data_IF_903594489830
#
_entry.id   IF_903594489830
#
_cell.length_a   1.000
_cell.length_b   1.000
_cell.length_c   1.000
_cell.angle_alpha   90.00
_cell.angle_beta   90.00
_cell.angle_gamma   90.00
#
_symmetry.space_group_name_H-M   'P 1'
#
loop_
_entity.id
_entity.type
_entity.pdbx_description
1 polymer ?
#
# COMPACT_ATOMS: atom_id res chain seq x y z
N UNK A 1 11.30 -20.45 -5.59
CA UNK A 1 12.96 -19.46 -5.09
C UNK A 1 12.85 -19.18 -3.91
N UNK A 2 12.09 -18.00 -3.61
CA UNK A 2 12.02 -17.64 -2.22
C UNK A 2 11.83 -18.65 -0.79
N UNK A 3 11.40 -20.02 -0.84
CA UNK A 3 10.66 -21.12 -0.18
C UNK A 3 12.52 -21.44 -0.03
N UNK A 4 13.11 -21.53 -0.77
CA UNK A 4 14.83 -22.06 -0.74
C UNK A 4 15.80 -21.15 -0.47
N UNK A 5 15.36 -19.53 -0.71
CA UNK A 5 16.71 -18.87 -0.44
C UNK A 5 16.40 -18.31 0.64
N UNK A 6 14.93 -18.26 1.39
CA UNK A 6 14.65 -17.68 2.73
C UNK A 6 14.71 -18.31 3.99
N UNK A 7 14.46 -19.66 3.67
CA UNK A 7 14.08 -20.96 4.85
C UNK A 7 14.51 -22.51 4.26
N UNK A 8 14.92 -22.61 3.54
CA UNK A 8 15.91 -23.74 2.82
C UNK A 8 14.90 -24.73 2.58
N UNK A 9 13.20 -24.34 1.82
CA UNK A 9 12.53 -25.78 1.78
C UNK A 9 12.80 -25.79 0.08
N UNK A 10 12.59 -27.17 -0.36
CA UNK A 10 12.87 -27.50 -1.28
C UNK A 10 11.01 -27.49 -1.74
N UNK A 11 10.65 -26.34 -2.61
CA UNK A 11 9.36 -25.96 -3.14
C UNK A 11 9.35 -25.93 -4.50
N UNK A 12 8.29 -26.53 -5.30
CA UNK A 12 8.23 -27.12 -6.68
C UNK A 12 6.75 -26.32 -7.30
N UNK A 13 6.42 -25.31 -8.28
CA UNK A 13 5.50 -24.63 -8.44
C UNK A 13 4.71 -25.84 -9.52
N UNK A 14 3.03 -25.69 -8.92
CA UNK A 14 2.49 -26.29 -9.83
C UNK A 14 1.05 -25.77 -10.28
N UNK A 15 1.42 -25.03 -11.64
CA UNK A 15 0.05 -24.88 -12.07
C UNK A 15 -0.80 -25.72 -12.57
N UNK A 16 -2.37 -25.39 -12.43
CA UNK A 16 -3.17 -26.26 -12.59
C UNK A 16 -3.76 -25.08 -14.11
N UNK A 17 -4.33 -25.77 -15.16
CA UNK A 17 -5.03 -25.07 -15.74
C UNK A 17 -6.65 -24.92 -15.66
N UNK A 18 -6.86 -25.96 -15.09
CA UNK A 18 -8.18 -25.92 -14.00
C UNK A 18 -8.61 -25.09 -13.33
N UNK A 19 -9.87 -24.16 -14.07
CA UNK A 19 -10.41 -23.60 -12.78
C UNK A 19 -11.56 -24.15 -12.10
N UNK A 20 -11.88 -25.02 -12.44
CA UNK A 20 -12.91 -25.76 -11.56
C UNK A 20 -12.32 -26.29 -10.10
N UNK A 21 -13.29 -26.15 -9.20
CA UNK A 21 -12.55 -26.11 -7.99
C UNK A 21 -12.59 -28.02 -7.60
N UNK A 22 -13.92 -28.63 -7.75
CA UNK A 22 -13.72 -30.01 -7.88
C UNK A 22 -11.99 -30.68 -8.19
N UNK A 23 -11.96 -30.26 -9.52
CA UNK A 23 -10.83 -30.68 -10.47
C UNK A 23 -9.59 -30.23 -9.47
N UNK A 24 -9.50 -28.94 -8.83
CA UNK A 24 -8.19 -28.67 -8.23
C UNK A 24 -8.11 -29.74 -6.92
N UNK A 25 -9.14 -29.55 -5.89
CA UNK A 25 -9.35 -30.49 -4.73
C UNK A 25 -8.64 -31.93 -5.46
N UNK A 26 -9.34 -32.63 -6.43
CA UNK A 26 -8.99 -33.95 -6.93
C UNK A 26 -7.37 -34.09 -7.40
N UNK A 27 -7.04 -33.05 -7.80
CA UNK A 27 -6.00 -33.02 -8.36
C UNK A 27 -4.56 -32.82 -7.40
N UNK A 28 -4.99 -31.55 -6.56
CA UNK A 28 -3.67 -31.42 -5.53
C UNK A 28 -3.92 -32.70 -4.77
N UNK A 29 -5.00 -33.67 -4.37
CA UNK A 29 -5.10 -35.22 -3.20
C UNK A 29 -3.90 -35.81 -4.01
N UNK A 30 -4.93 -36.07 -5.91
CA UNK A 30 -3.41 -36.53 -6.26
C UNK A 30 -2.37 -37.07 -6.06
N UNK A 31 -1.80 -35.34 -6.10
CA UNK A 31 0.17 -35.92 -6.03
C UNK A 31 0.33 -34.78 -4.46
N UNK A 32 -0.71 -34.83 -3.52
CA UNK A 32 -0.30 -34.58 -2.09
C UNK A 32 1.23 -35.61 -1.96
N UNK A 33 1.06 -37.31 -1.73
CA UNK A 33 1.45 -38.03 -1.37
C UNK A 33 3.38 -38.01 -1.35
N UNK A 34 3.49 -36.92 -2.67
CA UNK A 34 4.85 -36.55 -2.51
C UNK A 34 5.71 -35.27 -1.77
N UNK A 35 4.23 -34.50 -1.16
CA UNK A 35 4.83 -33.28 -0.86
C UNK A 35 4.22 -33.52 0.79
N UNK A 36 5.66 -32.49 1.57
CA UNK A 36 5.11 -32.49 3.39
C UNK A 36 4.59 -31.78 3.43
N UNK A 37 3.68 -30.69 2.30
CA UNK A 37 3.02 -29.65 2.85
C UNK A 37 2.44 -29.18 1.72
N UNK A 38 1.54 -28.02 0.86
CA UNK A 38 0.49 -27.74 0.41
C UNK A 38 0.34 -26.47 0.17
N UNK A 39 1.33 -25.19 -0.45
CA UNK A 39 0.55 -23.45 -0.33
C UNK A 39 0.03 -23.44 -1.77
N UNK A 40 -1.15 -23.17 -1.16
CA UNK A 40 -2.24 -22.53 -2.48
C UNK A 40 -2.08 -21.25 -2.41
N UNK A 41 -1.81 -20.69 -3.60
CA UNK A 41 -1.85 -19.61 -4.17
C UNK A 41 -2.71 -18.66 -4.94
N UNK A 42 -2.77 -17.73 -5.35
CA UNK A 42 -3.79 -17.17 -6.71
C UNK A 42 -4.92 -17.66 -7.20
N UNK A 43 -5.44 -18.40 -5.90
CA UNK A 43 -6.97 -18.50 -5.93
C UNK A 43 -7.76 -17.63 -6.40
N UNK A 44 -9.05 -17.64 -6.78
CA UNK A 44 -10.31 -16.28 -6.41
C UNK A 44 -10.84 -16.64 -5.45
N UNK A 45 -11.25 -15.73 -4.75
CA UNK A 45 -12.43 -15.03 -3.70
C UNK A 45 -14.05 -15.60 -4.84
N UNK A 46 -14.44 -16.47 -4.71
CA UNK A 46 -14.92 -17.29 -3.34
C UNK A 46 -14.38 -18.57 -3.51
N UNK A 47 -14.14 -19.54 -4.42
CA UNK A 47 -13.51 -21.28 -4.65
C UNK A 47 -12.36 -21.26 -3.85
N UNK A 48 -11.11 -20.02 -3.16
CA UNK A 48 -10.22 -20.73 -2.40
C UNK A 48 -10.77 -21.26 -1.25
N UNK A 49 -11.72 -20.82 -0.40
CA UNK A 49 -12.19 -20.68 0.43
C UNK A 49 -12.84 -22.22 0.95
N UNK A 50 -13.79 -22.71 -0.08
CA UNK A 50 -13.98 -24.12 -0.02
C UNK A 50 -12.84 -25.55 -0.08
N UNK A 51 -12.19 -24.68 -1.18
CA UNK A 51 -10.83 -25.48 -1.34
C UNK A 51 -9.68 -25.64 -0.50
N UNK A 52 -9.65 -24.42 0.33
CA UNK A 52 -8.64 -24.66 1.30
C UNK A 52 -9.18 -25.85 2.57
N UNK A 53 -10.57 -25.51 2.53
CA UNK A 53 -11.15 -25.64 3.87
C UNK A 53 -11.28 -27.78 3.36
N UNK A 54 -11.80 -27.50 2.16
CA UNK A 54 -11.61 -29.22 2.36
C UNK A 54 -10.35 -30.39 2.00
N UNK A 55 -9.35 -29.63 1.46
CA UNK A 55 -7.75 -29.76 1.55
C UNK A 55 -7.39 -30.03 3.00
N UNK A 56 -7.47 -29.26 4.10
CA UNK A 56 -7.51 -29.01 5.57
C UNK A 56 -8.25 -30.42 5.97
N UNK A 57 -8.70 -30.70 5.57
CA UNK A 57 -10.03 -31.90 6.38
C UNK A 57 -9.09 -33.11 5.15
N UNK A 58 -9.15 -33.36 3.81
CA UNK A 58 -9.36 -34.70 3.62
C UNK A 58 -7.33 -34.39 3.21
N UNK A 59 -6.90 -34.12 3.88
CA UNK A 59 -5.23 -34.01 3.52
C UNK A 59 -4.39 -34.38 4.94
N UNK A 60 -3.50 -35.47 5.10
CA UNK A 60 -2.91 -35.61 6.48
C UNK A 60 -1.92 -34.65 6.35
N UNK A 61 -1.58 -33.66 5.14
CA UNK A 61 -0.04 -33.01 5.21
C UNK A 61 -0.21 -31.18 5.55
N UNK A 62 0.07 -30.22 5.89
CA UNK A 62 -0.44 -28.81 6.05
C UNK A 62 -0.60 -28.42 4.78
N UNK A 63 -2.10 -27.93 5.01
CA UNK A 63 -2.29 -26.93 3.74
C UNK A 63 -2.45 -25.56 4.10
N UNK A 64 -1.39 -24.45 3.35
CA UNK A 64 -1.71 -23.00 3.93
C UNK A 64 -2.35 -22.57 2.59
N UNK A 65 -2.52 -21.58 2.34
CA UNK A 65 -2.98 -20.34 1.84
C UNK A 65 -2.29 -18.95 1.59
N UNK A 66 -1.17 -18.83 0.77
CA UNK A 66 -0.36 -17.51 1.05
C UNK A 66 -1.32 -16.15 0.84
N UNK A 67 -2.41 -16.38 0.03
CA UNK A 67 -3.15 -14.83 -0.07
C UNK A 67 -3.78 -14.58 1.02
N UNK A 68 -4.43 -15.55 1.89
CA UNK A 68 -5.30 -15.71 3.20
C UNK A 68 -3.94 -15.08 4.22
N UNK A 69 -3.68 -16.94 4.87
CA UNK A 69 -3.17 -16.42 5.91
C UNK A 69 -1.20 -15.83 6.14
N UNK A 70 -0.52 -16.14 4.51
CA UNK A 70 0.54 -15.13 4.92
C UNK A 70 0.37 -13.40 4.97
N UNK A 71 -0.04 -13.29 4.02
CA UNK A 71 -0.57 -11.75 4.54
C UNK A 71 -1.54 -11.37 5.43
N UNK A 72 -2.34 -12.36 6.04
CA UNK A 72 -2.74 -12.03 7.62
C UNK A 72 -1.83 -12.16 8.86
N UNK A 73 -0.39 -12.90 8.23
CA UNK A 73 0.34 -13.16 9.17
C UNK A 73 1.50 -11.89 9.46
N UNK A 74 1.53 -11.44 8.13
CA UNK A 74 2.46 -9.71 7.97
C UNK A 74 1.62 -9.36 8.61
N UNK A 75 0.57 -8.57 8.28
CA UNK A 75 -0.43 -7.96 8.74
C UNK A 75 -0.16 -7.38 10.10
N UNK A 76 -0.89 -8.38 11.04
CA UNK A 76 -0.53 -8.84 12.33
C UNK A 76 0.14 -8.33 12.88
N UNK A 77 1.61 -8.70 12.17
CA UNK A 77 2.74 -8.46 13.05
C UNK A 77 3.08 -6.92 13.08
N UNK A 78 2.52 -6.02 11.68
CA UNK A 78 2.55 -5.09 11.42
C UNK A 78 1.84 -4.27 12.26
N UNK A 79 0.70 -4.57 12.95
CA UNK A 79 -0.32 -4.02 13.46
C UNK A 79 0.10 -3.94 15.48
N UNK A 80 0.70 -4.98 15.71
CA UNK A 80 1.30 -5.66 16.85
C UNK A 80 2.43 -4.46 16.90
N UNK A 81 3.49 -4.25 16.32
CA UNK A 81 4.76 -3.36 16.34
C UNK A 81 4.55 -1.82 16.43
N UNK A 82 3.33 -1.34 15.28
CA UNK A 82 2.55 -0.23 15.52
C UNK A 82 2.43 0.41 16.86
N UNK A 83 1.34 -0.73 17.19
CA UNK A 83 0.83 -0.62 18.79
C UNK A 83 1.87 -0.32 20.03
N UNK A 84 2.87 -1.41 19.79
CA UNK A 84 4.08 -1.18 20.68
C UNK A 84 4.49 0.23 20.35
N UNK A 85 4.70 0.78 19.55
CA UNK A 85 5.28 2.02 19.35
C UNK A 85 4.07 3.32 19.83
N UNK A 86 2.58 3.17 19.52
CA UNK A 86 1.76 3.97 19.83
C UNK A 86 0.99 3.80 21.35
N UNK A 87 1.83 2.60 22.03
CA UNK A 87 1.36 2.27 23.66
C UNK A 87 0.23 2.82 23.51
N UNK A 88 -0.41 1.71 22.88
CA UNK A 88 -1.93 0.92 22.40
C UNK A 88 -2.58 -0.57 22.41
N UNK A 89 -3.40 -0.93 23.24
CA UNK A 89 -3.71 -2.38 23.25
C UNK A 89 -4.80 -2.68 21.32
N UNK A 90 -4.42 -3.83 21.06
CA UNK A 90 -5.05 -4.18 20.37
C UNK A 90 -6.67 -3.98 20.19
N UNK A 91 -6.79 -4.13 21.95
CA UNK A 91 -8.40 -4.43 21.79
C UNK A 91 -8.97 -3.17 22.13
N UNK A 92 -8.37 -1.96 21.97
CA UNK A 92 -8.80 -0.65 22.39
C UNK A 92 -9.13 0.21 21.03
N UNK A 93 -8.46 -0.11 19.90
CA UNK A 93 -8.61 0.66 18.46
C UNK A 93 -9.26 -0.55 17.35
N UNK A 94 -9.63 1.15 17.04
CA UNK A 94 -10.49 0.51 15.78
C UNK A 94 -9.54 0.38 14.23
N UNK A 95 -9.91 -1.03 13.89
CA UNK A 95 -9.41 -1.19 12.57
C UNK A 95 -10.25 -1.16 11.17
N UNK A 96 -10.51 -0.82 9.92
CA UNK A 96 -11.32 -0.59 8.97
C UNK A 96 -10.17 -1.59 8.05
N UNK A 97 -10.50 -2.97 7.61
CA UNK A 97 -10.34 -3.23 6.14
C UNK A 97 -11.17 -3.45 5.30
N UNK A 98 -10.49 -2.52 3.96
CA UNK A 98 -10.92 -1.88 3.03
C UNK A 98 -10.87 -3.22 1.88
N UNK A 99 -11.59 -4.40 1.77
CA UNK A 99 -11.77 -5.27 1.12
C UNK A 99 -12.12 -6.58 1.82
N UNK A 100 -12.79 -7.55 0.66
CA UNK A 100 -13.56 -8.63 1.75
C UNK A 100 -12.87 -10.30 0.55
N UNK A 101 -11.94 -9.96 -0.33
CA UNK A 101 -11.93 -10.90 -0.90
C UNK A 101 -10.58 -11.85 0.24
N UNK A 102 -9.97 -12.65 -0.16
CA UNK A 102 -9.11 -14.03 -0.12
C UNK A 102 -8.41 -12.89 1.26
N UNK A 103 -7.51 -12.08 1.11
CA UNK A 103 -6.35 -11.32 2.03
C UNK A 103 -7.07 -10.69 3.45
N UNK A 104 -8.50 -9.87 3.04
CA UNK A 104 -9.15 -9.37 3.90
C UNK A 104 -10.10 -10.00 4.40
N UNK A 105 -10.27 -11.33 4.51
CA UNK A 105 -11.08 -12.45 5.10
C UNK A 105 -10.44 -13.17 6.15
N UNK A 106 -8.88 -13.11 5.42
CA UNK A 106 -8.05 -13.66 6.15
C UNK A 106 -7.43 -12.69 7.34
N UNK A 107 -7.38 -11.47 6.77
CA UNK A 107 -6.94 -11.25 7.87
C UNK A 107 -7.97 -10.39 8.87
N UNK A 108 -8.91 -10.27 9.05
CA UNK A 108 -10.12 -10.08 9.64
C UNK A 108 -10.05 -11.29 10.61
N UNK A 109 -10.49 -12.54 9.99
CA UNK A 109 -10.22 -13.41 11.24
C UNK A 109 -8.83 -13.95 11.82
N UNK A 110 -7.70 -13.43 11.17
CA UNK A 110 -6.73 -13.58 12.28
C UNK A 110 -6.80 -12.46 13.29
N UNK A 111 -7.07 -11.33 12.84
CA UNK A 111 -6.98 -10.44 13.63
C UNK A 111 -8.12 -10.48 15.25
N UNK A 112 -9.55 -10.97 14.79
CA UNK A 112 -10.30 -11.88 16.01
C UNK A 112 -9.76 -12.34 16.68
N UNK A 113 -8.80 -13.82 16.05
CA UNK A 113 -8.27 -14.63 16.64
C UNK A 113 -7.46 -13.72 18.13
N UNK A 114 -6.44 -12.96 17.37
CA UNK A 114 -5.55 -12.06 18.00
C UNK A 114 -5.93 -11.05 19.49
N UNK A 115 -7.10 -11.08 19.59
CA UNK A 115 -8.32 -10.53 20.13
C UNK A 115 -8.88 -8.83 19.80
N UNK A 116 -8.21 -8.27 18.43
CA UNK A 116 -9.34 -6.96 17.97
C UNK A 116 -10.79 -6.98 18.62
N UNK A 117 -10.94 -6.43 18.38
CA UNK A 117 -12.87 -6.04 18.93
C UNK A 117 -13.15 -5.15 18.39
N UNK A 118 -12.88 -4.22 17.96
CA UNK A 118 -13.57 -3.38 16.69
C UNK A 118 -13.09 -3.21 15.31
N UNK A 119 -13.23 -4.10 14.43
CA UNK A 119 -13.11 -4.04 12.82
C UNK A 119 -14.42 -3.63 12.57
N UNK A 120 -14.13 -2.78 11.40
CA UNK A 120 -15.48 -2.54 10.09
C UNK A 120 -14.41 -3.32 8.75
N UNK A 121 -15.17 -4.14 8.14
CA UNK A 121 -14.82 -4.92 7.22
C UNK A 121 -16.09 -4.02 5.93
N UNK A 122 -15.11 -3.26 4.67
CA UNK A 122 -15.62 -3.23 3.70
C UNK A 122 -15.83 -3.67 2.31
N UNK A 123 -16.60 -3.60 1.44
CA UNK A 123 -16.59 -3.81 0.02
C UNK A 123 -16.59 -2.81 -1.00
N UNK A 124 -16.89 -3.62 -2.30
CA UNK A 124 -17.22 -2.21 -3.38
C UNK A 124 -18.52 -1.73 -3.49
N UNK A 125 -19.19 -1.89 -2.58
CA UNK A 125 -20.18 -1.93 -2.05
C UNK A 125 -20.55 -0.90 -1.10
N UNK A 126 -20.00 -0.76 -0.01
CA UNK A 126 -19.87 -0.19 1.51
C UNK A 126 -19.16 -0.97 2.87
N UNK A 127 -19.81 -0.46 3.65
CA UNK A 127 -19.45 -1.49 4.77
C UNK A 127 -20.33 -2.73 4.83
N UNK A 128 -20.10 -3.80 4.71
CA UNK A 128 -20.66 -5.28 5.32
C UNK A 128 -21.93 -5.21 6.48
N UNK A 129 -23.23 -5.73 6.07
CA UNK A 129 -24.48 -5.70 5.93
C UNK A 129 -24.48 -6.93 6.48
N UNK A 130 -24.86 -7.87 7.75
CA UNK A 130 -24.93 -9.15 7.71
C UNK A 130 -27.04 -9.46 7.68
N UNK A 131 -27.41 -8.39 7.13
CA UNK A 131 -28.83 -8.41 6.81
C UNK A 131 -28.88 -8.38 5.17
N UNK A 132 -27.68 -7.61 4.67
CA UNK A 132 -27.98 -7.87 3.11
C UNK A 132 -27.97 -9.51 2.81
N UNK A 133 -29.11 -9.69 1.48
CA UNK A 133 -29.57 -10.86 1.44
C UNK A 133 -28.55 -10.76 0.29
N UNK A 134 -28.02 -10.03 -0.81
CA UNK A 134 -27.23 -10.38 -2.04
C UNK A 134 -25.79 -10.80 -1.40
N UNK A 135 -25.17 -10.74 -0.43
CA UNK A 135 -23.75 -11.33 0.49
C UNK A 135 -23.82 -12.43 0.45
N UNK A 136 -22.47 -12.76 -0.40
CA UNK A 136 -21.95 -14.42 0.04
C UNK A 136 -21.83 -14.74 1.40
N UNK A 137 -22.02 -15.67 1.94
CA UNK A 137 -22.92 -16.65 2.95
C UNK A 137 -21.08 -16.15 3.88
N UNK A 138 -19.74 -16.53 3.13
CA UNK A 138 -18.97 -16.08 3.85
C UNK A 138 -18.69 -14.40 4.31
N UNK A 139 -19.07 -13.59 3.36
CA UNK A 139 -19.18 -12.10 3.95
C UNK A 139 -20.57 -11.79 5.05
N UNK A 140 -21.31 -12.51 4.70
CA UNK A 140 -22.28 -12.71 5.86
C UNK A 140 -21.76 -13.29 7.02
N UNK A 141 -20.87 -14.10 7.27
CA UNK A 141 -20.23 -14.58 8.47
C UNK A 141 -19.73 -13.44 9.32
N UNK A 142 -18.94 -12.83 8.05
CA UNK A 142 -17.68 -11.86 8.83
C UNK A 142 -18.52 -10.78 8.93
N UNK A 143 -19.66 -9.90 8.55
CA UNK A 143 -20.34 -9.25 8.93
C UNK A 143 -21.00 -9.20 10.60
N UNK A 144 -21.02 -10.67 10.82
CA UNK A 144 -21.85 -11.07 11.79
C UNK A 144 -20.83 -10.78 12.81
N UNK A 145 -19.37 -11.17 12.96
CA UNK A 145 -18.19 -10.28 13.70
C UNK A 145 -17.71 -9.87 14.23
N UNK A 146 -18.32 -8.49 12.87
CA UNK A 146 -17.59 -7.57 12.83
C UNK A 146 -18.31 -6.39 12.95
N UNK A 147 -17.63 -5.05 12.99
CA UNK A 147 -18.66 -3.59 13.14
C UNK A 147 -19.64 -3.63 14.36
N UNK A 148 -19.03 -3.87 15.75
CA UNK A 148 -19.87 -3.90 17.00
C UNK A 148 -20.57 -2.74 17.01
N UNK A 149 -20.47 -1.38 16.36
CA UNK A 149 -21.34 -0.14 16.30
C UNK A 149 -22.51 -0.42 15.67
N UNK A 150 -22.68 -0.94 14.59
CA UNK A 150 -23.59 -0.90 13.57
C UNK A 150 -23.28 0.31 12.77
N UNK A 151 -22.13 0.23 12.31
CA UNK A 151 -22.09 1.73 11.03
C UNK A 151 -22.34 1.36 10.05
N UNK A 152 -23.04 2.49 9.10
CA UNK A 152 -23.67 1.86 7.94
C UNK A 152 -23.18 3.33 6.76
N UNK A 153 -23.61 3.21 5.74
CA UNK A 153 -22.33 3.70 4.77
C UNK A 153 -21.24 3.05 4.02
N UNK A 154 -20.51 4.16 3.42
CA UNK A 154 -19.29 3.92 2.70
C UNK A 154 -18.34 3.83 3.47
N UNK A 155 -16.69 3.75 2.57
CA UNK A 155 -14.92 3.70 3.62
C UNK A 155 -15.04 4.84 4.11
N UNK A 156 -15.53 6.31 3.74
CA UNK A 156 -15.62 7.19 4.31
C UNK A 156 -15.76 7.44 6.21
N UNK A 157 -17.35 6.67 6.22
CA UNK A 157 -18.00 6.47 7.56
C UNK A 157 -17.33 5.52 8.27
N UNK A 158 -17.20 4.53 7.40
CA UNK A 158 -15.86 3.35 8.47
C UNK A 158 -14.63 4.06 8.84
N UNK A 159 -13.79 5.07 8.41
CA UNK A 159 -12.54 5.82 8.48
C UNK A 159 -12.33 6.91 10.11
N UNK A 160 -13.63 6.98 10.25
CA UNK A 160 -13.39 8.37 11.25
C UNK A 160 -13.31 7.69 12.56
N UNK A 161 -12.17 8.06 13.28
CA UNK A 161 -11.12 7.05 14.43
C UNK A 161 -10.26 6.04 14.12
N UNK A 162 -10.25 5.75 13.13
CA UNK A 162 -9.65 4.66 12.52
C UNK A 162 -7.98 4.75 13.31
N UNK A 163 -7.43 3.79 13.57
CA UNK A 163 -6.10 3.63 13.98
C UNK A 163 -5.36 2.70 13.06
N UNK A 164 -5.81 1.65 12.22
CA UNK A 164 -5.48 0.87 11.16
C UNK A 164 -6.22 0.68 9.92
N UNK A 165 -5.72 1.67 8.59
CA UNK A 165 -6.59 1.28 7.32
C UNK A 165 -5.58 0.55 6.75
N UNK A 166 -6.72 -0.97 6.63
CA UNK A 166 -5.94 -1.90 5.62
C UNK A 166 -6.54 -2.17 4.27
N UNK A 167 -5.59 -1.31 3.35
CA UNK A 167 -6.48 -1.37 1.70
C UNK A 167 -5.62 -2.34 0.80
N UNK A 168 -6.67 -3.02 -0.04
CA UNK A 168 -6.41 -3.46 -1.13
C UNK A 168 -5.13 -2.82 -1.89
N UNK A 169 -4.00 -3.39 -2.44
CA UNK A 169 -3.14 -2.85 -3.49
C UNK A 169 -3.73 -2.17 -4.67
N UNK A 170 -5.03 -2.77 -5.14
CA UNK A 170 -5.80 -1.88 -6.73
C UNK A 170 -5.77 -0.30 -5.86
N UNK A 171 -6.20 0.14 -4.57
CA UNK A 171 -6.75 1.10 -4.26
C UNK A 171 -5.30 2.55 -4.17
N UNK A 172 -4.52 1.94 -4.25
CA UNK A 172 -3.24 2.38 -4.85
C UNK A 172 -2.70 2.43 -5.88
N UNK A 173 -2.44 3.44 -7.12
CA UNK A 173 -2.17 3.26 -7.95
C UNK A 173 -0.72 2.44 -8.40
N UNK A 174 -0.32 2.23 -9.65
CA UNK A 174 0.39 1.24 -9.26
C UNK A 174 2.05 1.25 -9.27
N UNK A 175 2.71 0.93 -8.19
CA UNK A 175 3.81 1.00 -7.53
C UNK A 175 5.15 0.50 -8.14
N UNK A 176 5.57 0.68 -9.44
CA UNK A 176 6.87 0.27 -9.49
C UNK A 176 7.91 0.28 -8.93
N UNK A 177 8.44 1.11 -8.06
CA UNK A 177 9.50 1.41 -7.25
C UNK A 177 8.87 2.49 -5.99
N UNK A 178 9.82 2.06 -4.85
CA UNK A 178 9.41 2.58 -3.40
C UNK A 178 10.88 3.42 -3.18
N UNK A 179 11.06 4.29 -2.44
CA UNK A 179 12.09 4.77 -1.90
C UNK A 179 12.10 5.59 -0.57
N UNK A 180 12.97 5.21 0.53
CA UNK A 180 13.03 5.70 1.45
C UNK A 180 13.27 6.69 1.86
N UNK A 181 13.29 7.55 1.50
CA UNK A 181 14.28 8.82 1.94
C UNK A 181 14.50 10.02 3.24
N UNK A 182 15.85 9.94 3.98
CA UNK A 182 15.95 10.13 5.07
C UNK A 182 17.07 11.44 4.99
N UNK A 183 16.34 13.07 5.11
CA UNK A 183 16.60 13.63 5.22
C UNK A 183 17.18 14.37 6.54
N UNK A 184 18.47 15.17 6.50
CA UNK A 184 19.14 15.41 7.48
C UNK A 184 18.32 16.86 7.56
N UNK A 185 18.72 17.86 8.40
CA UNK A 185 18.25 19.27 8.79
C UNK A 185 18.28 19.91 7.60
N UNK A 186 17.37 21.04 7.02
CA UNK A 186 16.83 21.72 6.50
C UNK A 186 17.61 21.24 5.39
N UNK A 187 17.56 19.87 4.85
CA UNK A 187 17.93 19.44 3.38
C UNK A 187 16.91 19.31 2.35
N UNK A 188 17.54 20.22 0.84
CA UNK A 188 16.88 21.01 -0.16
C UNK A 188 17.35 19.76 -1.20
N UNK A 189 16.44 18.89 -1.99
CA UNK A 189 16.32 18.41 -3.27
C UNK A 189 15.26 18.38 -4.07
N UNK A 190 16.44 19.11 -5.31
CA UNK A 190 17.39 18.94 -5.75
C UNK A 190 18.34 20.01 -5.23
N UNK A 191 19.47 19.93 -4.61
CA UNK A 191 20.58 20.73 -4.17
C UNK A 191 21.39 21.58 -5.43
N UNK A 192 21.69 22.62 -5.23
CA UNK A 192 22.09 23.94 -6.06
C UNK A 192 23.21 22.85 -7.35
N UNK A 193 23.42 23.36 -8.77
CA UNK A 193 23.94 22.69 -9.66
C UNK A 193 24.40 24.02 -10.26
N UNK A 194 25.97 24.00 -10.31
CA UNK A 194 26.84 25.33 -10.93
C UNK A 194 25.98 26.86 -10.38
N UNK A 195 25.44 27.38 -11.26
CA UNK A 195 25.66 28.73 -10.81
C UNK A 195 23.41 28.81 -10.51
N UNK A 196 22.94 27.45 -11.03
CA UNK A 196 21.49 27.26 -10.51
C UNK A 196 21.21 27.02 -8.96
N UNK A 197 20.98 28.10 -8.02
CA UNK A 197 21.17 28.03 -6.82
C UNK A 197 19.23 26.90 -6.39
N UNK A 198 18.45 27.08 -7.25
CA UNK A 198 16.94 26.19 -7.09
C UNK A 198 16.21 25.88 -8.03
N UNK A 199 17.24 24.44 -8.25
CA UNK A 199 16.78 23.74 -9.53
C UNK A 199 15.59 22.70 -9.20
N UNK A 200 15.12 22.34 -10.23
CA UNK A 200 13.96 21.43 -9.78
C UNK A 200 14.19 20.31 -10.36
N UNK A 201 13.64 18.62 -10.10
CA UNK A 201 13.52 17.69 -10.73
C UNK A 201 12.36 17.24 -11.89
N UNK A 202 12.15 16.91 -12.69
CA UNK A 202 10.99 16.45 -13.18
C UNK A 202 10.98 14.92 -13.84
N UNK A 203 9.94 14.14 -14.24
CA UNK A 203 10.19 13.12 -14.42
C UNK A 203 8.48 12.95 -15.26
N UNK A 204 9.49 12.76 -16.87
CA UNK A 204 8.67 12.65 -18.54
C UNK A 204 8.35 11.08 -18.33
N UNK A 205 8.38 10.08 -17.26
CA UNK A 205 7.23 8.91 -17.52
C UNK A 205 7.52 7.94 -16.15
N UNK A 206 7.36 9.30 -14.87
CA UNK A 206 7.22 8.62 -13.44
C UNK A 206 6.36 9.53 -12.95
N UNK A 207 5.35 9.07 -12.38
CA UNK A 207 4.08 9.68 -11.32
C UNK A 207 4.84 9.20 -9.89
N UNK A 208 4.78 10.36 -9.02
CA UNK A 208 5.28 10.24 -7.97
C UNK A 208 4.75 10.52 -7.02
N UNK A 209 4.65 9.85 -5.67
CA UNK A 209 3.88 10.10 -4.35
C UNK A 209 4.83 10.03 -3.02
N UNK A 210 4.23 11.20 -1.66
CA UNK A 210 4.98 11.36 -0.84
C UNK A 210 4.02 11.16 0.25
N UNK A 211 4.59 10.33 0.87
CA UNK A 211 4.07 10.30 2.23
C UNK A 211 5.27 10.69 3.54
N UNK A 212 4.99 11.62 4.11
CA UNK A 212 6.05 11.97 5.32
C UNK A 212 5.50 10.98 6.62
N UNK A 213 6.96 10.14 6.79
CA UNK A 213 6.61 9.56 8.12
C UNK A 213 6.92 10.46 9.57
N UNK A 214 8.20 11.28 9.44
CA UNK A 214 8.57 11.79 10.45
C UNK A 214 9.33 13.27 9.92
N UNK A 215 9.09 14.43 10.67
CA UNK A 215 9.36 15.71 10.51
C UNK A 215 8.22 16.83 9.41
N UNK A 216 8.77 17.53 8.47
CA UNK A 216 7.95 17.99 8.22
C UNK A 216 9.01 18.61 6.70
N UNK A 217 7.98 18.19 5.24
CA UNK A 217 8.56 18.73 4.09
C UNK A 217 7.54 20.29 3.40
N UNK A 218 8.63 20.74 2.85
CA UNK A 218 8.41 21.88 2.04
C UNK A 218 8.15 21.39 0.62
N UNK A 219 7.08 21.21 -0.16
CA UNK A 219 6.91 20.74 -1.56
C UNK A 219 6.77 21.50 -2.37
N UNK A 220 7.12 22.25 -3.40
CA UNK A 220 6.90 23.24 -4.55
C UNK A 220 6.43 22.17 -6.07
N UNK A 221 5.66 22.64 -6.27
CA UNK A 221 5.12 21.38 -7.27
C UNK A 221 4.81 23.33 -8.68
N UNK A 222 4.93 22.82 -9.90
CA UNK A 222 4.95 23.31 -11.03
C UNK A 222 5.05 22.84 -12.14
N UNK A 223 3.60 23.01 -13.16
CA UNK A 223 3.48 22.96 -14.22
C UNK A 223 3.53 23.66 -14.89
N UNK A 224 4.23 23.59 -16.03
CA UNK A 224 4.14 25.03 -17.14
C UNK A 224 2.79 25.29 -17.89
N UNK A 225 1.79 24.22 -17.91
CA UNK A 225 0.40 24.25 -18.39
C UNK A 225 -0.21 25.53 -17.61
N UNK A 226 -0.10 25.65 -16.32
CA UNK A 226 -0.45 26.40 -14.96
C UNK A 226 0.27 27.16 -15.01
N UNK A 227 1.63 27.65 -15.21
CA UNK A 227 2.02 29.14 -14.93
C UNK A 227 2.09 29.08 -13.25
N UNK A 228 1.93 28.23 -12.59
CA UNK A 228 1.91 28.66 -10.96
C UNK A 228 2.61 27.64 -10.21
N UNK A 229 3.40 28.19 -9.16
CA UNK A 229 3.57 27.30 -7.83
C UNK A 229 2.97 27.22 -6.73
N UNK A 230 2.59 26.10 -7.16
CA UNK A 230 1.83 24.71 -5.82
C UNK A 230 2.52 24.64 -4.37
N UNK A 231 2.21 25.13 -3.78
CA UNK A 231 2.81 24.68 -2.03
C UNK A 231 2.29 23.92 -1.39
N UNK A 232 2.63 23.07 -1.16
CA UNK A 232 2.58 22.16 0.18
C UNK A 232 3.13 21.83 1.75
N UNK A 233 2.87 21.66 2.65
CA UNK A 233 3.22 21.44 3.53
C UNK A 233 2.89 20.09 4.38
N UNK A 234 3.79 19.03 4.20
CA UNK A 234 3.55 17.56 4.33
C UNK A 234 4.52 17.63 5.69
N UNK A 235 3.06 16.56 6.82
CA UNK A 235 3.92 16.27 8.19
C UNK A 235 2.48 14.78 7.86
N UNK A 236 3.65 13.83 8.99
CA UNK A 236 2.66 12.75 9.51
C UNK A 236 1.23 13.07 10.23
N UNK A 237 1.02 14.78 10.62
CA UNK A 237 -0.42 14.51 11.43
C UNK A 237 -1.20 15.62 10.87
N UNK A 238 -0.66 15.89 9.71
CA UNK A 238 -1.12 17.23 8.44
C UNK A 238 -0.91 17.48 7.34
N UNK A 239 -1.56 18.11 6.50
CA UNK A 239 -1.22 18.47 5.16
C UNK A 239 -1.99 20.28 4.74
N UNK A 240 -1.33 20.98 4.47
CA UNK A 240 -1.42 21.72 3.98
C UNK A 240 -1.01 22.08 2.56
N UNK A 241 -2.03 23.20 1.70
CA UNK A 241 -1.65 23.69 0.71
C UNK A 241 -1.90 25.09 0.33
N UNK A 242 -1.02 25.90 -0.21
CA UNK A 242 -0.94 27.30 -0.05
C UNK A 242 -1.10 28.18 1.08
N UNK A 243 -0.81 26.98 2.05
CA UNK A 243 -1.41 27.80 3.78
C UNK A 243 -2.70 27.96 4.01
N UNK A 244 -3.72 26.72 3.79
CA UNK A 244 -4.74 26.35 4.02
C UNK A 244 -4.47 24.86 4.27
N UNK A 245 -5.08 24.61 5.43
CA UNK A 245 -5.33 23.08 6.41
C UNK A 245 -6.44 22.27 5.27
N UNK A 246 -5.48 21.26 4.73
CA UNK A 246 -6.29 20.80 3.75
C UNK A 246 -6.32 19.09 4.24
N UNK A 247 -5.67 18.77 5.02
CA UNK A 247 -5.86 17.23 5.02
C UNK A 247 -5.53 17.51 7.26
N UNK A 248 -6.32 16.94 7.91
CA UNK A 248 -6.21 16.88 8.72
C UNK A 248 -6.08 14.63 9.07
N UNK A 249 -4.40 14.60 9.87
CA UNK A 249 -3.98 13.32 9.69
C UNK A 249 -2.60 13.30 8.38
N UNK A 250 -2.11 12.50 8.77
CA UNK A 250 -0.78 11.75 7.29
C UNK A 250 -1.22 11.80 6.55
N UNK A 251 -1.19 12.31 4.91
CA UNK A 251 -1.72 11.71 3.56
C UNK A 251 0.01 11.52 2.40
N UNK A 252 -0.57 11.12 1.70
CA UNK A 252 -0.38 10.82 0.26
C UNK A 252 -0.55 12.04 -0.69
N UNK A 253 0.63 12.72 -0.93
CA UNK A 253 0.39 13.70 -1.80
C UNK A 253 1.22 12.96 -3.12
N UNK A 254 0.30 13.27 -4.21
CA UNK A 254 0.35 12.64 -5.46
C UNK A 254 0.25 13.83 -6.82
N UNK A 255 1.74 13.37 -7.36
CA UNK A 255 1.66 14.10 -8.65
C UNK A 255 2.32 13.42 -10.25
N UNK A 256 1.90 13.61 -11.66
CA UNK A 256 1.89 13.23 -12.63
C UNK A 256 2.87 13.84 -13.20
N UNK A 257 3.43 13.07 -14.15
CA UNK A 257 4.74 13.13 -14.91
C UNK A 257 4.78 14.45 -15.75
N UNK A 258 5.79 15.11 -15.58
CA UNK A 258 6.08 16.51 -16.21
C UNK A 258 5.83 17.64 -15.52
N UNK A 259 5.71 17.34 -14.02
CA UNK A 259 5.41 18.44 -12.83
C UNK A 259 6.79 18.38 -12.39
N UNK A 260 7.11 19.56 -12.46
CA UNK A 260 8.64 20.11 -11.77
C UNK A 260 8.39 20.03 -10.42
N UNK A 261 9.30 19.69 -9.38
CA UNK A 261 8.85 19.77 -8.06
C UNK A 261 10.26 19.92 -7.43
N UNK A 262 10.66 20.00 -6.06
CA UNK A 262 11.49 20.20 -5.59
C UNK A 262 11.07 20.79 -4.12
N UNK A 263 11.84 19.93 -2.95
CA UNK A 263 11.38 19.32 -1.65
C UNK A 263 12.42 19.91 -0.60
N UNK A 264 12.05 20.99 0.48
CA UNK A 264 12.87 21.13 1.20
C UNK A 264 12.89 20.92 2.75
N UNK A 265 13.29 20.13 3.59
CA UNK A 265 12.96 19.42 4.75
C UNK A 265 12.76 20.69 5.93
N UNK A 266 12.12 20.69 6.77
CA UNK A 266 12.54 21.28 8.19
C UNK A 266 13.37 21.19 8.61
N UNK A 267 13.77 21.81 10.06
CA UNK A 267 15.10 22.17 10.36
C UNK A 267 15.22 20.68 11.05
N UNK A 268 13.98 20.03 11.83
CA UNK A 268 14.35 18.53 12.83
C UNK A 268 14.98 17.69 11.59
N UNK A 269 15.02 17.77 10.49
CA UNK A 269 15.49 16.89 9.21
C UNK A 269 13.88 15.98 8.68
N UNK A 270 13.70 15.31 8.20
CA UNK A 270 12.55 14.39 7.62
C UNK A 270 12.68 13.25 7.57
N UNK A 271 11.92 12.30 7.39
CA UNK A 271 12.06 10.84 6.76
C UNK A 271 10.41 11.15 6.22
N UNK A 272 10.71 10.15 4.69
CA UNK A 272 9.55 9.91 4.11
C UNK A 272 9.66 8.65 3.25
N UNK A 273 8.66 7.82 2.73
CA UNK A 273 8.05 6.69 1.32
C UNK A 273 8.11 7.68 0.34
N UNK A 274 8.79 7.37 -0.89
CA UNK A 274 8.09 7.94 -2.06
C UNK A 274 7.97 6.44 -2.92
N UNK A 275 6.97 6.73 -3.56
CA UNK A 275 6.57 5.63 -4.13
C UNK A 275 6.50 6.14 -5.77
N UNK A 276 6.84 5.38 -6.70
CA UNK A 276 7.00 5.72 -8.05
C UNK A 276 6.02 4.63 -9.03
N UNK A 277 5.18 5.53 -9.69
CA UNK A 277 4.27 4.92 -10.99
C UNK A 277 5.26 4.98 -12.47
N UNK A 278 5.61 3.96 -12.85
CA UNK A 278 6.47 4.19 -14.33
C UNK A 278 5.16 3.83 -15.36
N UNK A 279 5.10 4.64 -16.08
CA UNK A 279 4.64 4.79 -17.61
C UNK A 279 5.25 4.31 -18.48
N UNK A 280 4.70 4.23 -20.24
CA UNK A 280 5.13 3.38 -21.19
C UNK A 280 6.57 4.65 -21.70
N UNK A 281 7.92 4.40 -22.25
CA UNK A 281 8.77 4.94 -22.10
C UNK A 281 10.23 5.69 -20.91
N UNK A 282 9.39 4.97 -19.69
CA UNK A 282 10.41 4.85 -18.23
C UNK A 282 12.21 4.57 -18.67
N UNK A 283 13.16 5.17 -18.91
CA UNK A 283 14.77 4.97 -18.62
C UNK A 283 14.93 5.43 -17.25
N UNK A 284 15.46 4.54 -16.96
CA UNK A 284 16.11 5.14 -15.52
C UNK A 284 17.20 6.29 -15.72
N UNK A 285 17.74 5.95 -17.42
CA UNK A 285 19.04 7.27 -16.78
C UNK A 285 18.74 8.97 -17.41
N UNK A 286 16.79 8.92 -17.87
CA UNK A 286 16.71 9.80 -18.59
C UNK A 286 15.28 10.35 -18.03
N UNK A 287 14.69 9.65 -16.85
CA UNK A 287 13.51 10.08 -16.47
C UNK A 287 13.99 10.75 -15.22
N UNK A 288 15.00 10.79 -14.66
CA UNK A 288 15.28 11.69 -13.20
C UNK A 288 16.10 13.26 -13.31
N UNK A 289 16.24 13.61 -14.72
CA UNK A 289 16.82 14.62 -14.94
C UNK A 289 16.72 16.37 -14.13
N UNK A 290 17.76 17.05 -13.79
CA UNK A 290 17.91 18.20 -13.07
C UNK A 290 17.88 19.22 -13.75
N UNK A 291 16.61 20.42 -13.77
CA UNK A 291 16.56 21.47 -14.48
C UNK A 291 16.68 22.90 -13.98
N UNK A 292 16.62 23.80 -14.72
CA UNK A 292 16.70 25.00 -14.79
C UNK A 292 15.73 25.63 -15.26
N UNK A 293 14.78 26.16 -14.65
CA UNK A 293 13.27 26.30 -15.09
C UNK A 293 12.86 27.73 -14.93
N UNK A 294 12.51 28.78 -15.73
CA UNK A 294 12.03 30.11 -15.75
C UNK A 294 10.37 29.80 -15.75
N UNK A 295 10.08 30.26 -14.28
CA UNK A 295 8.39 30.23 -13.55
C UNK A 295 7.70 30.97 -14.53
N UNK A 296 8.09 32.32 -15.44
CA UNK A 296 7.53 33.17 -15.80
C UNK A 296 7.01 33.02 -16.83
N UNK A 297 8.08 32.26 -17.62
CA UNK A 297 7.79 31.84 -18.89
C UNK A 297 7.72 30.70 -19.55
N UNK A 298 7.71 29.47 -18.24
CA UNK A 298 7.89 28.31 -18.70
C UNK A 298 8.94 27.78 -19.30
N UNK A 299 9.72 27.80 -19.58
CA UNK A 299 10.83 27.39 -20.47
C UNK A 299 11.56 26.70 -19.47
N UNK A 300 12.73 25.36 -20.33
CA UNK A 300 13.60 25.13 -18.81
C UNK A 300 14.45 23.96 -20.31
N UNK A 301 15.68 23.60 -19.42
CA UNK A 301 16.85 23.16 -19.93
C UNK A 301 17.33 21.87 -19.04
N UNK A 302 18.07 20.81 -19.34
CA UNK A 302 18.87 20.08 -18.63
C UNK A 302 20.08 20.82 -18.28
N UNK A 303 20.40 20.45 -17.17
CA UNK A 303 21.85 21.07 -16.52
C UNK A 303 22.20 20.32 -15.95
N UNK A 304 21.82 18.94 -15.29
CA UNK A 304 22.26 17.43 -14.76
C UNK A 304 21.90 16.39 -15.13
N UNK A 305 22.28 16.04 -15.62
CA UNK A 305 21.73 14.35 -15.97
C UNK A 305 21.17 13.26 -14.52
N UNK A 306 19.91 12.90 -14.40
CA UNK A 306 19.56 12.63 -13.29
C UNK A 306 20.33 10.91 -12.23
N UNK A 307 21.03 10.38 -13.33
CA UNK A 307 21.14 8.87 -12.99
C UNK A 307 22.77 9.31 -12.46
N UNK A 308 23.12 10.59 -12.78
CA UNK A 308 24.31 11.16 -11.59
C UNK A 308 24.31 11.37 -9.92
N UNK A 309 23.39 11.14 -9.77
CA UNK A 309 23.11 11.53 -8.56
C UNK A 309 22.33 9.95 -7.60
N UNK A 310 22.19 9.23 -8.46
CA UNK A 310 21.86 7.95 -8.65
C UNK A 310 22.79 6.34 -7.84
N UNK A 311 23.79 7.04 -7.85
CA UNK A 311 25.20 5.99 -7.96
C UNK A 311 26.29 6.22 -7.48
#
# INVERSE_FOLDING_TARGET
>A
LLFKELANIDAFPICLESQDKEDIIFTVKQISPTFGGINLEDISAPKCFEIEKRLKKELDIPVFHDDQHGTAIVVLAVIINSLKIAKKNLQDVKIVINGSGAAGIGICNLLLVAGARDIIVCDSKGILNPMDSSLASYKKEIARKTNPRGVKGRLRDAIKGVAFDIMVKSMIPQINAIDRVIHQHGAISPGSVGEVKKPWYMHPHQGDNLLVLHGKRFVELYKPEYGKIEKFVVTPDYIEHNGELILEGGGLVVWDTHVFHRVTSGEEGSASVNLATHYEGFDIKTNFNIYDLNIETGEYRVIREGYKDQF
#
